data_IF_041735449265
#
_entry.id   IF_041735449265
#
_cell.length_a   1.000
_cell.length_b   1.000
_cell.length_c   1.000
_cell.angle_alpha   90.00
_cell.angle_beta   90.00
_cell.angle_gamma   90.00
#
_symmetry.space_group_name_H-M   'P 1'
#
loop_
_entity.id
_entity.type
_entity.pdbx_description
1 polymer ?
#
# COMPACT_ATOMS: atom_id res chain seq x y z
N UNK A 1 -4.49 5.71 -4.22
CA UNK A 1 -2.88 5.06 -3.70
C UNK A 1 -3.07 4.02 -2.71
N UNK A 2 -1.76 3.06 -3.29
CA UNK A 2 -2.12 2.19 -1.95
C UNK A 2 -0.40 1.90 -1.96
N UNK A 3 -0.44 1.45 -0.69
CA UNK A 3 1.27 1.21 0.10
C UNK A 3 1.41 -0.50 -0.39
N UNK A 4 2.29 -1.01 -0.20
CA UNK A 4 2.68 -2.36 -0.73
C UNK A 4 2.18 -3.02 0.66
N UNK A 5 2.51 -2.71 1.72
CA UNK A 5 2.01 -3.24 2.96
C UNK A 5 0.43 -3.85 2.69
N UNK A 6 -0.63 -3.42 1.82
CA UNK A 6 -1.89 -3.25 1.81
C UNK A 6 -1.65 -4.73 0.70
N UNK A 7 -0.98 -4.58 -0.15
CA UNK A 7 -0.60 -5.77 -1.20
C UNK A 7 -0.56 -6.88 -0.74
N UNK A 8 0.80 -6.73 -0.13
CA UNK A 8 0.99 -7.80 0.38
C UNK A 8 0.14 -8.54 1.35
N UNK A 9 -0.19 -7.53 2.16
CA UNK A 9 -1.36 -8.28 3.18
C UNK A 9 -2.66 -8.85 2.37
N UNK A 10 -3.01 -8.42 1.54
CA UNK A 10 -4.07 -9.07 0.68
C UNK A 10 -3.85 -9.91 -0.48
N UNK A 11 -2.41 -10.37 -0.42
CA UNK A 11 -1.80 -11.82 -1.43
C UNK A 11 -1.77 -12.55 0.18
N UNK A 12 -1.37 -12.58 1.20
CA UNK A 12 -0.61 -13.55 1.90
C UNK A 12 -1.67 -13.28 3.36
N UNK A 13 -2.46 -14.64 3.51
CA UNK A 13 -3.32 -14.35 4.58
C UNK A 13 -1.94 -14.58 5.61
N UNK A 14 -2.63 -14.58 7.09
CA UNK A 14 -1.43 -14.49 7.98
C UNK A 14 -1.25 -15.87 8.25
N UNK A 15 -0.33 -16.63 9.07
CA UNK A 15 0.00 -18.10 9.41
C UNK A 15 -0.78 -17.81 11.44
N UNK A 16 -1.46 -19.27 10.89
CA UNK A 16 -1.88 -19.96 12.19
C UNK A 16 -0.81 -20.15 13.45
N UNK A 17 0.11 -20.05 13.17
CA UNK A 17 1.53 -19.77 14.13
C UNK A 17 1.46 -18.87 14.77
N UNK A 18 0.65 -17.76 14.32
CA UNK A 18 0.55 -16.72 15.32
C UNK A 18 -0.52 -16.93 16.68
N UNK A 19 -0.65 -17.02 17.65
CA UNK A 19 -1.39 -17.61 18.56
C UNK A 19 -2.65 -15.84 19.00
N UNK A 20 -3.37 -16.35 19.12
CA UNK A 20 -4.47 -15.54 19.87
C UNK A 20 -4.77 -13.69 19.11
N UNK A 21 -5.10 -12.62 20.21
CA UNK A 21 -5.48 -12.04 19.64
C UNK A 21 -4.82 -10.90 18.14
N UNK A 22 -3.29 -11.22 18.45
CA UNK A 22 -2.57 -10.94 16.99
C UNK A 22 -2.86 -11.23 15.73
N UNK A 23 -3.47 -12.90 15.68
CA UNK A 23 -3.60 -13.55 14.84
C UNK A 23 -5.14 -12.96 14.01
N UNK A 24 -6.38 -12.95 15.33
CA UNK A 24 -7.76 -12.33 14.49
C UNK A 24 -7.49 -10.67 14.28
N UNK A 25 -6.45 -9.92 14.65
CA UNK A 25 -6.60 -8.80 14.17
C UNK A 25 -5.92 -8.88 12.66
N UNK A 26 -4.43 -9.39 12.71
CA UNK A 26 -4.01 -9.70 11.44
C UNK A 26 -4.87 -10.17 10.03
N UNK A 27 -5.68 -11.31 10.63
CA UNK A 27 -6.54 -12.13 9.37
C UNK A 27 -7.96 -10.73 9.30
N UNK A 28 -8.12 -9.50 10.22
CA UNK A 28 -9.11 -9.13 9.84
C UNK A 28 -8.61 -7.89 8.97
N UNK A 29 -7.25 -7.84 9.36
CA UNK A 29 -6.76 -6.47 8.04
C UNK A 29 -6.01 -7.46 6.59
N UNK A 30 -5.87 -8.57 6.74
CA UNK A 30 -5.88 -9.20 5.38
C UNK A 30 -7.28 -9.14 4.99
N UNK A 31 -8.50 -9.57 5.39
CA UNK A 31 -9.86 -9.45 5.01
C UNK A 31 -9.76 -8.07 4.61
N UNK A 32 -9.83 -6.78 5.03
CA UNK A 32 -9.61 -5.81 4.48
C UNK A 32 -9.24 -5.00 3.16
N UNK A 33 -7.91 -5.93 3.42
CA UNK A 33 -7.05 -5.76 2.45
C UNK A 33 -7.83 -6.27 1.01
N UNK A 34 -8.08 -7.42 1.15
CA UNK A 34 -8.66 -7.93 0.28
C UNK A 34 -9.76 -7.50 -0.61
N UNK A 35 -10.60 -6.69 0.36
CA UNK A 35 -11.84 -6.52 0.03
C UNK A 35 -11.64 -5.05 -0.59
N UNK A 36 -10.61 -3.72 0.03
CA UNK A 36 -10.43 -2.91 -0.52
C UNK A 36 -9.86 -3.12 -2.12
N UNK A 37 -9.43 -4.03 -2.38
CA UNK A 37 -8.72 -4.31 -3.84
C UNK A 37 -9.80 -4.50 -4.30
N UNK A 38 -10.68 -5.63 -4.23
CA UNK A 38 -11.65 -6.05 -4.74
C UNK A 38 -12.72 -4.70 -5.07
N UNK A 39 -13.34 -3.66 -4.22
CA UNK A 39 -13.96 -2.35 -5.06
C UNK A 39 -13.41 -1.77 -5.59
N UNK A 40 -12.10 -1.35 -5.24
CA UNK A 40 -11.25 -0.80 -6.54
C UNK A 40 -11.25 -1.30 -7.88
N UNK A 41 -11.37 -2.53 -8.08
CA UNK A 41 -11.68 -3.00 -9.36
C UNK A 41 -12.14 -3.36 -9.68
N UNK A 42 -13.70 -3.62 -8.99
CA UNK A 42 -15.46 -3.77 -9.35
C UNK A 42 -15.56 -1.92 -10.21
N UNK A 43 -14.73 -1.14 -9.32
CA UNK A 43 -15.46 0.48 -9.60
C UNK A 43 -14.70 0.94 -11.06
N UNK A 44 -13.80 0.24 -11.22
CA UNK A 44 -12.81 0.92 -12.25
C UNK A 44 -11.90 1.54 -11.26
N UNK A 45 -11.24 2.39 -10.26
CA UNK A 45 -10.50 2.72 -9.88
C UNK A 45 -9.01 2.55 -9.97
N UNK A 46 -8.73 3.72 -10.87
CA UNK A 46 -7.18 3.94 -11.33
C UNK A 46 -6.19 3.61 -9.56
N UNK A 47 -5.39 2.66 -9.60
CA UNK A 47 -4.54 2.52 -8.30
C UNK A 47 -3.21 2.74 -9.31
N UNK A 48 -2.26 4.16 -8.25
CA UNK A 48 -1.11 4.53 -8.37
C UNK A 48 -0.34 3.59 -7.68
N UNK A 49 0.62 3.21 -8.17
CA UNK A 49 2.17 2.40 -7.21
C UNK A 49 3.72 3.20 -7.41
N UNK A 50 4.46 3.79 -6.62
CA UNK A 50 6.15 3.76 -7.17
C UNK A 50 6.46 2.29 -7.98
N UNK A 51 7.24 3.02 -8.88
CA UNK A 51 7.91 1.43 -9.64
C UNK A 51 8.75 0.76 -8.56
N UNK A 52 9.79 1.17 -7.16
CA UNK A 52 9.87 0.39 -6.19
C UNK A 52 9.09 -0.08 -5.47
N UNK A 53 8.03 0.35 -5.50
CA UNK A 53 7.36 -0.49 -4.59
C UNK A 53 7.18 -2.09 -5.15
N UNK A 54 7.14 -2.27 -6.54
CA UNK A 54 7.77 -3.24 -7.25
C UNK A 54 8.58 -4.27 -6.79
N UNK A 55 9.94 -3.66 -6.24
CA UNK A 55 11.08 -3.72 -6.31
C UNK A 55 10.76 -4.43 -4.41
N UNK A 56 9.68 -4.00 -3.87
CA UNK A 56 9.36 -4.02 -2.36
C UNK A 56 8.51 -5.57 -2.40
N UNK A 57 7.33 -5.26 -3.30
CA UNK A 57 6.88 -6.70 -3.42
C UNK A 57 7.72 -7.80 -3.77
N UNK A 58 8.25 -7.92 -4.72
CA UNK A 58 9.33 -9.08 -5.11
C UNK A 58 10.57 -9.34 -4.35
N UNK A 59 10.97 -8.64 -3.49
CA UNK A 59 11.44 -9.35 -2.17
C UNK A 59 10.84 -10.02 -1.01
N UNK A 60 9.28 -8.96 -1.07
CA UNK A 60 8.78 -9.89 0.56
C UNK A 60 7.84 -11.26 -0.18
N UNK A 61 7.41 -11.38 -1.27
CA UNK A 61 7.06 -12.56 -1.89
C UNK A 61 7.75 -13.56 -2.13
N UNK A 62 8.72 -13.21 -2.40
CA UNK A 62 10.15 -14.20 -2.61
C UNK A 62 10.35 -15.14 -1.22
N UNK A 63 10.30 -13.99 -0.49
CA UNK A 63 10.26 -14.59 1.14
C UNK A 63 9.61 -15.70 1.75
N UNK A 64 8.32 -15.24 1.06
CA UNK A 64 7.22 -15.98 1.70
C UNK A 64 6.87 -17.44 0.52
N UNK A 65 7.73 -17.41 -0.48
CA UNK A 65 7.10 -18.05 -1.50
C UNK A 65 8.32 -18.69 -2.26
N UNK A 66 8.60 -18.00 -3.43
CA UNK A 66 9.76 -18.28 -4.15
C UNK A 66 9.79 -17.47 -5.21
N UNK A 67 10.98 -17.54 -6.08
CA UNK A 67 11.36 -16.48 -7.36
C UNK A 67 10.10 -16.14 -8.43
N UNK A 68 9.62 -17.65 -8.77
CA UNK A 68 8.88 -17.89 -10.11
C UNK A 68 7.41 -17.43 -9.47
N UNK A 69 6.95 -17.84 -8.07
CA UNK A 69 5.46 -17.40 -7.90
C UNK A 69 5.79 -15.63 -7.73
N UNK A 70 6.65 -14.99 -6.69
CA UNK A 70 7.25 -13.82 -6.82
C UNK A 70 7.13 -12.85 -8.44
N UNK A 71 7.91 -13.36 -9.11
CA UNK A 71 7.61 -12.82 -10.30
C UNK A 71 6.04 -12.72 -11.27
N UNK A 72 5.36 -14.02 -11.07
CA UNK A 72 4.11 -13.79 -11.53
C UNK A 72 2.78 -12.83 -10.56
N UNK A 73 3.52 -12.63 -9.44
CA UNK A 73 2.72 -11.71 -8.15
C UNK A 73 3.21 -9.76 -9.23
N UNK A 74 4.87 -10.34 -9.52
CA UNK A 74 5.04 -8.78 -9.73
C UNK A 74 4.38 -8.05 -11.51
N UNK A 75 4.56 -9.71 -12.28
CA UNK A 75 3.68 -8.74 -13.86
C UNK A 75 1.77 -8.52 -13.41
N UNK A 76 1.15 -9.67 -12.54
CA UNK A 76 0.27 -9.34 -12.32
C UNK A 76 -0.49 -7.64 -11.43
N UNK A 77 0.55 -7.03 -10.86
CA UNK A 77 0.77 -6.12 -10.16
C UNK A 77 1.28 -4.87 -10.76
N UNK A 78 1.49 -5.12 -11.90
CA UNK A 78 2.40 -4.20 -13.17
C UNK A 78 1.64 -4.48 -13.96
N UNK A 79 0.56 -4.61 -14.28
CA UNK A 79 -0.52 -5.20 -15.51
C UNK A 79 -1.94 -4.63 -14.92
N UNK A 80 -2.04 -4.86 -13.34
CA UNK A 80 -3.14 -4.27 -12.81
C UNK A 80 -3.02 -2.68 -12.05
N UNK A 81 -2.09 -2.15 -12.08
CA UNK A 81 -1.67 -0.99 -11.59
C UNK A 81 -1.02 0.14 -12.63
N UNK A 82 -1.39 1.49 -11.95
CA UNK A 82 -0.25 2.26 -12.87
C UNK A 82 1.34 2.68 -12.25
N UNK A 83 1.73 2.08 -13.18
CA UNK A 83 3.05 2.36 -12.61
C UNK A 83 3.77 3.32 -12.44
N UNK A 84 4.34 4.96 -11.54
CA UNK A 84 4.94 6.08 -11.60
C UNK A 84 6.50 5.65 -11.14
N UNK A 85 7.06 6.10 -12.44
CA UNK A 85 8.49 6.03 -12.50
C UNK A 85 8.89 7.05 -11.77
N UNK A 86 9.79 6.68 -10.80
CA UNK A 86 10.77 7.59 -9.81
C UNK A 86 11.38 8.83 -10.61
N UNK A 87 11.71 8.82 -11.29
CA UNK A 87 12.42 10.16 -12.12
C UNK A 87 11.00 11.63 -12.40
N UNK A 88 10.05 11.13 -11.70
CA UNK A 88 8.56 12.31 -11.95
C UNK A 88 8.65 12.30 -10.43
N UNK A 89 9.05 11.57 -9.61
CA UNK A 89 8.61 11.41 -8.17
C UNK A 89 9.81 12.58 -7.24
N UNK A 90 11.32 11.75 -7.55
CA UNK A 90 12.56 12.11 -7.11
C UNK A 90 12.91 13.26 -6.45
N UNK A 91 11.73 14.94 -6.79
CA UNK A 91 12.23 16.00 -6.39
C UNK A 91 11.40 16.39 -4.77
N UNK A 92 10.11 15.86 -5.32
CA UNK A 92 9.05 15.81 -4.04
C UNK A 92 9.61 14.92 -3.22
N UNK A 93 9.99 13.71 -3.46
CA UNK A 93 10.37 12.56 -2.03
C UNK A 93 11.84 12.98 -1.79
N UNK A 94 12.65 13.73 -2.43
CA UNK A 94 13.52 14.47 -1.27
C UNK A 94 13.21 15.38 -0.27
N UNK A 95 12.24 16.24 -0.61
CA UNK A 95 11.16 17.19 0.18
C UNK A 95 11.34 16.61 1.36
N UNK A 96 10.22 15.34 1.06
CA UNK A 96 9.13 14.51 2.01
C UNK A 96 10.34 14.04 2.26
N UNK A 97 11.33 13.62 2.18
CA UNK A 97 12.67 12.92 3.37
C UNK A 97 13.36 14.07 3.84
N UNK A 98 13.70 14.73 3.77
CA UNK A 98 14.21 16.25 4.15
C UNK A 98 13.43 16.55 5.32
N UNK A 99 12.08 16.60 5.20
CA UNK A 99 11.28 17.23 6.50
C UNK A 99 11.06 16.19 7.04
N UNK A 100 10.47 14.87 7.16
CA UNK A 100 10.15 13.76 7.52
C UNK A 100 11.00 13.00 8.46
N UNK A 101 12.49 12.73 7.51
CA UNK A 101 13.24 11.31 8.20
C UNK A 101 12.76 10.21 8.07
N UNK A 102 11.86 9.98 7.01
CA UNK A 102 11.08 8.56 7.35
C UNK A 102 11.96 7.97 5.91
N UNK A 103 11.65 6.29 6.07
CA UNK A 103 12.61 5.72 5.06
C UNK A 103 12.27 6.22 3.42
N UNK A 104 13.10 6.42 2.95
CA UNK A 104 13.50 6.63 1.48
C UNK A 104 11.98 5.79 0.40
N UNK A 105 12.20 4.34 0.55
CA UNK A 105 11.17 4.21 -0.51
C UNK A 105 9.51 4.84 0.27
N UNK A 106 9.49 4.88 1.51
CA UNK A 106 7.79 5.33 1.53
C UNK A 106 7.76 7.24 1.01
N UNK A 107 9.14 7.65 0.69
CA UNK A 107 8.74 9.18 0.41
C UNK A 107 8.43 9.02 -1.11
N UNK A 108 8.33 7.83 -2.08
CA UNK A 108 7.80 7.72 -2.97
C UNK A 108 5.97 8.01 -3.06
N UNK A 109 5.46 6.79 -1.96
CA UNK A 109 4.19 6.38 -2.01
C UNK A 109 3.86 8.21 -1.25
N UNK A 110 4.10 8.61 -0.61
CA UNK A 110 3.65 9.92 -0.42
C UNK A 110 3.73 11.29 -1.47
N UNK A 111 4.62 11.24 -2.04
CA UNK A 111 4.76 11.87 -3.33
C UNK A 111 3.81 11.79 -4.34
N UNK A 112 3.52 10.91 -4.69
CA UNK A 112 2.52 10.80 -5.48
C UNK A 112 1.47 10.55 -4.83
N UNK A 113 0.69 10.50 -3.51
CA UNK A 113 -0.61 11.06 -3.12
C UNK A 113 -0.52 12.60 -3.09
N UNK A 114 0.65 13.24 -2.52
CA UNK A 114 0.63 14.37 -2.60
C UNK A 114 0.72 15.40 -3.60
N UNK A 115 1.43 15.03 -4.83
CA UNK A 115 1.36 15.75 -5.91
C UNK A 115 -0.04 15.65 -6.47
N UNK A 116 -1.00 14.43 -6.50
CA UNK A 116 -1.63 13.90 -7.23
C UNK A 116 -3.45 14.39 -6.29
N UNK A 117 -3.02 14.59 -5.22
CA UNK A 117 -4.43 14.97 -4.51
C UNK A 117 -5.14 13.94 -3.97
N UNK A 118 -4.32 12.48 -3.87
CA UNK A 118 -5.21 11.54 -4.01
C UNK A 118 -4.89 10.98 -2.38
N UNK A 119 -5.62 10.16 -2.08
CA UNK A 119 -5.51 9.29 -0.63
C UNK A 119 -4.71 8.30 -0.65
N UNK A 120 -3.99 8.02 0.45
CA UNK A 120 -3.15 6.83 0.68
C UNK A 120 -3.74 6.02 1.38
N UNK A 121 -3.71 4.47 1.08
CA UNK A 121 -4.48 3.30 2.15
C UNK A 121 -2.86 2.31 2.47
N UNK A 122 -3.14 2.95 4.06
CA UNK A 122 -1.24 1.72 4.39
C UNK A 122 -2.04 0.71 5.51
N UNK A 123 -0.84 -0.04 5.92
CA UNK A 123 -1.40 -0.39 6.96
C UNK A 123 0.25 -0.13 8.36
N UNK A 124 0.94 0.86 7.48
CA UNK A 124 2.05 1.40 8.62
C UNK A 124 1.53 2.99 9.17
N UNK A 125 1.69 2.68 10.12
CA UNK A 125 1.14 4.02 11.40
C UNK A 125 2.46 5.06 11.30
N UNK A 126 3.69 4.46 10.96
CA UNK A 126 4.65 5.91 10.76
C UNK A 126 4.24 6.35 9.78
N UNK A 127 4.05 5.29 8.43
CA UNK A 127 3.82 6.56 7.17
C UNK A 127 1.97 7.31 7.30
N UNK A 128 0.89 6.64 7.62
CA UNK A 128 -0.09 7.42 8.51
C UNK A 128 0.42 8.73 9.10
N UNK A 129 0.56 8.85 10.53
CA UNK A 129 1.25 9.90 10.92
C UNK A 129 1.88 10.39 10.15
N UNK A 130 2.84 10.53 9.15
CA UNK A 130 3.31 11.25 8.24
C UNK A 130 2.13 12.24 7.50
N UNK A 131 1.02 11.54 6.35
CA UNK A 131 0.28 11.90 6.42
C UNK A 131 -0.52 12.81 7.16
N UNK A 132 -0.69 12.66 8.11
CA UNK A 132 -1.09 13.48 9.21
C UNK A 132 -0.47 14.81 9.06
N UNK A 133 0.62 15.16 9.67
CA UNK A 133 1.43 16.43 9.55
C UNK A 133 1.32 17.01 8.08
N UNK A 134 1.31 16.01 7.06
CA UNK A 134 1.42 16.37 5.56
C UNK A 134 0.14 17.04 5.04
N UNK A 135 -1.20 16.76 6.11
CA UNK A 135 -2.14 17.28 5.19
C UNK A 135 -2.61 16.25 4.23
N UNK A 136 -2.10 14.94 3.91
CA UNK A 136 -2.67 13.66 2.81
C UNK A 136 -3.41 12.96 3.37
N UNK A 137 -4.78 12.68 3.09
CA UNK A 137 -6.05 12.02 3.73
C UNK A 137 -5.07 10.31 3.62
N UNK A 138 -5.68 9.86 4.53
CA UNK A 138 -4.73 8.44 4.83
C UNK A 138 -6.22 7.50 5.75
N UNK A 139 -5.57 6.06 5.22
CA UNK A 139 -6.84 5.00 5.78
C UNK A 139 -5.51 4.35 6.27
N UNK A 140 -6.02 3.84 7.53
CA UNK A 140 -5.19 2.41 8.38
C UNK A 140 -5.92 1.30 8.25
N UNK A 141 -5.59 0.09 7.32
CA UNK A 141 -6.30 -0.69 7.42
C UNK A 141 -6.80 -2.02 8.14
N UNK A 142 -5.81 -1.69 9.55
CA UNK A 142 -6.43 -2.86 10.48
C UNK A 142 -7.30 -2.06 11.53
N UNK A 143 -7.88 -0.66 11.36
CA UNK A 143 -8.57 -0.15 11.93
C UNK A 143 -9.65 0.59 11.11
N UNK A 144 -10.08 0.04 9.44
CA UNK A 144 -10.67 0.93 8.68
C UNK A 144 -12.28 0.11 9.06
N UNK A 145 -13.33 1.08 8.40
CA UNK A 145 -14.37 0.71 8.38
C UNK A 145 -14.89 0.60 7.01
N UNK A 146 -14.17 -0.16 6.29
CA UNK A 146 -14.96 -0.16 4.16
C UNK A 146 -16.22 0.75 3.90
N UNK A 147 -16.98 0.66 4.76
CA UNK A 147 -18.55 0.95 4.11
C UNK A 147 -18.36 2.58 4.31
N UNK A 148 -17.53 3.22 5.80
CA UNK A 148 -17.30 4.37 5.76
C UNK A 148 -16.70 5.44 4.64
N UNK A 149 -16.09 4.27 3.77
CA UNK A 149 -14.50 4.81 3.05
C UNK A 149 -15.52 4.60 1.18
N UNK A 150 -16.14 3.57 1.14
CA UNK A 150 -16.88 3.28 0.17
C UNK A 150 -17.19 4.67 -0.49
N UNK A 151 -18.20 5.31 -0.12
CA UNK A 151 -19.02 6.76 -0.58
C UNK A 151 -17.66 7.62 -1.25
N UNK A 152 -16.32 8.18 -0.43
CA UNK A 152 -15.01 8.83 -0.81
C UNK A 152 -14.58 8.14 -2.00
N UNK A 153 -14.44 7.16 -2.11
CA UNK A 153 -13.89 6.16 -3.71
C UNK A 153 -14.39 6.93 -4.53
N UNK A 154 -14.08 8.00 -5.46
CA UNK A 154 -14.41 8.17 -6.74
C UNK A 154 -13.49 8.06 -8.34
#
# INVERSE_FOLDING_TARGET
MIDTSVIIKALFSPSHRRAGTTYSRELKTHESCVALLAILDDRGIEVLIPRCGIIEIAAVSTRLTNSSISEEICNEVETSFTIVPEERLIAQAKKIALSEGCPGFDTYFLAISEQNLIPLFTDDLGMHRICERRTIHSWILRDIDLKSVIPDLK
#
